data_IF_302973347691
#
_entry.id   IF_302973347691
#
_cell.length_a   1.000
_cell.length_b   1.000
_cell.length_c   1.000
_cell.angle_alpha   90.00
_cell.angle_beta   90.00
_cell.angle_gamma   90.00
#
_symmetry.space_group_name_H-M   'P 1'
#
loop_
_entity.id
_entity.type
_entity.pdbx_description
1 polymer ?
#
# COMPACT_ATOMS: atom_id res chain seq x y z
N UNK A 1 16.20 -0.01 0.26
CA UNK A 1 15.89 -0.97 1.54
C UNK A 1 15.05 -0.74 2.45
N UNK A 2 15.78 0.73 3.28
CA UNK A 2 14.85 1.50 4.15
C UNK A 2 13.27 1.72 3.92
N UNK A 3 13.23 2.59 2.49
CA UNK A 3 11.65 3.10 2.41
C UNK A 3 10.90 1.93 2.85
N UNK A 4 11.56 0.32 1.54
CA UNK A 4 10.36 -0.34 1.66
C UNK A 4 10.05 -1.03 3.09
N UNK A 5 10.99 -0.91 3.89
CA UNK A 5 10.66 -2.06 5.45
C UNK A 5 10.12 -0.79 6.08
N UNK A 6 10.36 0.93 6.04
CA UNK A 6 9.31 1.72 6.64
C UNK A 6 7.98 1.79 6.09
N UNK A 7 7.81 1.65 4.67
CA UNK A 7 6.57 1.29 4.51
C UNK A 7 5.45 0.13 5.24
N UNK A 8 6.30 -0.78 4.82
CA UNK A 8 5.53 -1.86 5.77
C UNK A 8 5.20 -2.16 6.86
N UNK A 9 6.58 -1.20 8.01
CA UNK A 9 5.96 -0.80 9.14
C UNK A 9 5.30 -0.30 9.82
N UNK A 10 4.65 1.27 8.51
CA UNK A 10 3.25 1.92 8.71
C UNK A 10 2.09 1.52 8.18
N UNK A 11 2.23 0.36 7.28
CA UNK A 11 1.03 -0.71 6.82
C UNK A 11 0.57 -1.75 7.37
N UNK A 12 1.42 -2.22 7.99
CA UNK A 12 0.71 -3.30 9.07
C UNK A 12 -0.21 -2.90 10.23
N UNK A 13 0.59 -1.82 10.87
CA UNK A 13 -0.71 -1.65 11.89
C UNK A 13 -1.55 -0.75 11.64
N UNK A 14 -1.75 0.01 10.44
CA UNK A 14 -2.80 0.74 10.08
C UNK A 14 -3.67 -0.29 9.17
N UNK A 15 -3.30 -1.33 8.47
CA UNK A 15 -4.13 -2.06 7.97
C UNK A 15 -5.03 -3.19 9.14
N UNK A 16 -3.97 -3.10 10.21
CA UNK A 16 -4.66 -4.16 11.09
C UNK A 16 -5.02 -3.14 12.22
N UNK A 17 -5.51 -2.15 12.05
CA UNK A 17 -6.46 -1.13 12.71
C UNK A 17 -7.58 -1.45 12.32
N UNK A 18 -7.51 -1.79 11.14
CA UNK A 18 -8.34 -1.76 10.27
C UNK A 18 -9.46 -0.59 8.45
N UNK A 19 -7.62 0.60 8.82
CA UNK A 19 -7.54 1.08 7.86
C UNK A 19 -7.44 0.72 6.52
N UNK A 20 -7.83 1.08 4.97
CA UNK A 20 -7.32 0.58 4.11
C UNK A 20 -5.76 1.72 3.43
N UNK A 21 -5.36 0.78 2.95
CA UNK A 21 -3.96 1.59 2.44
C UNK A 21 -3.47 1.41 0.88
N UNK A 22 -3.24 1.98 0.36
CA UNK A 22 -2.46 2.09 -1.09
C UNK A 22 -1.35 2.32 -1.53
N UNK A 23 -0.72 1.16 -2.36
CA UNK A 23 0.76 1.47 -2.56
C UNK A 23 0.65 1.66 -4.32
N UNK A 24 1.54 2.27 -4.82
CA UNK A 24 1.18 2.75 -6.25
C UNK A 24 2.87 3.01 -6.47
N UNK A 25 2.91 2.02 -7.69
CA UNK A 25 4.42 2.34 -8.24
C UNK A 25 5.68 1.55 -7.46
N UNK A 26 5.33 0.65 -7.12
CA UNK A 26 6.44 -0.01 -6.17
C UNK A 26 6.00 -1.63 -6.96
N UNK A 27 6.38 -1.97 -8.04
CA UNK A 27 6.35 -3.04 -8.78
C UNK A 27 7.01 -4.21 -8.03
N UNK A 28 8.10 -3.92 -7.13
CA UNK A 28 8.90 -5.20 -6.01
C UNK A 28 8.35 -4.96 -4.74
N UNK A 29 7.43 -4.37 -4.52
CA UNK A 29 6.77 -4.71 -3.51
C UNK A 29 6.50 -6.30 -2.64
N UNK A 30 7.15 -6.58 -1.71
CA UNK A 30 6.52 -8.43 -1.58
C UNK A 30 5.56 -8.37 -0.10
N UNK A 31 4.21 -8.46 -1.26
CA UNK A 31 3.06 -9.03 -0.46
C UNK A 31 3.58 -10.17 0.80
N UNK A 32 4.26 -11.02 0.20
CA UNK A 32 4.33 -12.30 1.00
C UNK A 32 4.74 -11.55 2.81
N UNK A 33 6.28 -10.84 2.87
CA UNK A 33 6.43 -9.71 3.48
C UNK A 33 5.56 -9.06 4.47
N UNK A 34 4.97 -8.69 3.25
CA UNK A 34 3.38 -7.56 4.21
C UNK A 34 2.42 -8.28 5.16
N UNK A 35 2.54 -9.84 4.88
CA UNK A 35 1.46 -10.09 5.62
C UNK A 35 2.25 -11.22 6.25
N UNK A 36 4.01 -11.49 6.64
CA UNK A 36 4.38 -11.72 7.28
C UNK A 36 4.45 -11.04 8.83
N UNK A 37 4.44 -9.55 8.52
CA UNK A 37 4.26 -8.27 9.02
C UNK A 37 3.40 -8.01 9.85
N UNK A 38 2.37 -8.29 9.55
CA UNK A 38 0.64 -8.71 10.04
C UNK A 38 0.07 -7.53 9.36
N UNK A 39 0.52 -7.17 8.23
CA UNK A 39 -0.45 -6.44 6.72
C UNK A 39 -2.03 -7.19 6.49
N UNK A 40 -3.10 -6.50 6.83
CA UNK A 40 -4.54 -7.34 5.86
C UNK A 40 -4.14 -7.18 4.32
N UNK A 41 -3.95 -7.45 3.97
CA UNK A 41 -3.68 -7.77 2.78
C UNK A 41 -5.23 -7.71 2.42
N UNK A 42 -5.81 -7.95 2.67
CA UNK A 42 -7.70 -7.84 1.98
C UNK A 42 -8.06 -6.47 2.09
N UNK A 43 -7.20 -5.41 2.75
CA UNK A 43 -7.28 -4.01 2.83
C UNK A 43 -6.39 -3.30 2.24
N UNK A 44 -5.75 -3.75 1.56
CA UNK A 44 -4.32 -3.13 0.45
C UNK A 44 -4.93 -3.22 -1.20
N UNK A 45 -4.95 -2.02 -1.55
CA UNK A 45 -4.51 -1.91 -3.14
C UNK A 45 -3.24 -1.96 -3.25
N UNK A 46 -2.69 -2.47 -4.35
CA UNK A 46 -1.43 -2.67 -4.83
C UNK A 46 -1.74 -2.02 -6.44
N UNK A 47 -0.89 -1.39 -6.80
CA UNK A 47 -1.26 -0.49 -8.44
C UNK A 47 0.58 -0.28 -8.54
N UNK A 48 0.85 -1.82 -9.31
CA UNK A 48 2.59 -1.49 -9.27
C UNK A 48 3.15 -0.61 -10.16
N UNK A 49 1.94 -0.17 -11.66
CA UNK A 49 2.76 0.05 -13.45
C UNK A 49 1.36 1.10 -13.27
N UNK A 50 1.30 2.34 -12.78
CA UNK A 50 0.57 3.06 -12.79
C UNK A 50 0.49 4.27 -14.21
N UNK A 51 2.05 4.09 -14.62
CA UNK A 51 2.17 4.69 -15.79
C UNK A 51 2.05 6.34 -15.96
N UNK A 52 1.22 6.51 -17.19
CA UNK A 52 0.62 8.14 -16.90
C UNK A 52 -0.29 8.35 -16.37
N UNK A 53 -0.80 7.54 -15.56
CA UNK A 53 -2.27 7.60 -15.08
C UNK A 53 -2.11 7.81 -13.42
N UNK A 54 -0.80 7.96 -13.16
CA UNK A 54 -0.53 7.84 -12.43
C UNK A 54 -1.44 9.17 -10.83
N UNK A 55 -1.45 9.92 -11.52
CA UNK A 55 -1.90 11.52 -10.72
C UNK A 55 -3.30 10.93 -10.52
N UNK A 56 -3.83 10.27 -11.93
CA UNK A 56 -5.80 9.84 -11.75
C UNK A 56 -5.74 8.64 -10.56
N UNK A 57 -4.87 7.93 -10.52
CA UNK A 57 -4.50 6.56 -9.88
C UNK A 57 -4.41 7.20 -8.36
N UNK A 58 -3.91 7.93 -7.90
CA UNK A 58 -3.58 8.65 -6.72
C UNK A 58 -5.00 9.28 -6.29
N UNK A 59 -5.73 10.32 -7.05
CA UNK A 59 -6.75 10.94 -6.76
C UNK A 59 -7.83 9.63 -6.04
N UNK A 60 -8.32 8.94 -7.45
CA UNK A 60 -9.10 7.66 -7.04
C UNK A 60 -8.86 6.62 -5.77
N UNK A 61 -7.90 6.84 -5.49
CA UNK A 61 -7.47 5.82 -4.08
C UNK A 61 -7.77 7.22 -2.99
N UNK A 62 -7.07 8.24 -3.01
CA UNK A 62 -7.04 8.98 -1.94
C UNK A 62 -9.02 9.21 -1.76
N UNK A 63 -9.90 8.78 -2.42
CA UNK A 63 -11.05 9.33 -1.99
C UNK A 63 -11.87 8.19 -1.02
N UNK A 64 -11.24 6.94 -0.46
CA UNK A 64 -11.50 6.04 -0.33
C UNK A 64 -10.41 5.04 0.72
N UNK A 65 -9.30 5.80 0.61
CA UNK A 65 -7.95 5.54 1.52
C UNK A 65 -7.57 6.13 2.49
N UNK A 66 -7.14 5.70 3.94
CA UNK A 66 -6.79 6.46 4.78
C UNK A 66 -5.15 6.79 4.90
N UNK A 67 -5.00 5.35 4.07
CA UNK A 67 -3.05 5.77 3.56
C UNK A 67 -2.99 5.74 2.66
N UNK A 68 -1.77 6.52 1.74
CA UNK A 68 -1.47 6.29 0.44
C UNK A 68 0.01 6.40 0.25
#
# INVERSE_FOLDING_TARGET
HGSTSLLLALLAPATAAGSWAAVVGLPSLGLAAAAEHGADLSRLALVPRPGAEFPAVVAALLDGVDVV
#
